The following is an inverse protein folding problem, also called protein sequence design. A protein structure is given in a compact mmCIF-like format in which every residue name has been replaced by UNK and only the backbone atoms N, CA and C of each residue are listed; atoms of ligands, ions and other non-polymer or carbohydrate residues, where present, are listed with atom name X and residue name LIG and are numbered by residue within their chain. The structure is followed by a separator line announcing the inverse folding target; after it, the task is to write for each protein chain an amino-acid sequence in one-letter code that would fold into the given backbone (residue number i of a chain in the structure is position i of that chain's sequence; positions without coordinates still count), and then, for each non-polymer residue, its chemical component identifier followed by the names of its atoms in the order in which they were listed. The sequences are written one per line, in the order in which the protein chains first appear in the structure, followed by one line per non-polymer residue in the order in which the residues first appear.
data_IF_317210169599
#
_entry.id   IF_317210169599
#
_cell.length_a   1.000
_cell.length_b   1.000
_cell.length_c   1.000
_cell.angle_alpha   90.00
_cell.angle_beta   90.00
_cell.angle_gamma   90.00
#
_symmetry.space_group_name_H-M   'P 1'
#
loop_
_entity.id
_entity.type
_entity.pdbx_description
1 polymer ?
#
# COMPACT_ATOMS: atom_id res chain seq x y z
N UNK A 1 30.07 92.59 -10.28
CA UNK A 1 28.64 93.14 -11.42
C UNK A 1 28.62 90.79 -11.03
N UNK A 2 26.99 91.06 -10.78
CA UNK A 2 25.91 92.18 -10.61
C UNK A 2 24.86 91.27 -9.86
N UNK A 3 24.27 91.57 -8.96
CA UNK A 3 22.93 90.97 -8.46
C UNK A 3 21.86 90.25 -9.70
N UNK A 4 20.97 89.60 -9.00
CA UNK A 4 19.42 89.40 -9.02
C UNK A 4 19.00 88.74 -7.70
N UNK A 5 18.72 89.09 -7.23
CA UNK A 5 17.41 88.59 -6.31
C UNK A 5 15.93 88.07 -6.99
N UNK A 6 15.45 86.92 -6.68
CA UNK A 6 14.34 86.58 -7.15
C UNK A 6 13.18 85.91 -6.38
N UNK A 7 12.16 86.88 -5.70
CA UNK A 7 10.86 86.35 -4.75
C UNK A 7 9.71 85.53 -5.93
N UNK A 8 9.51 84.45 -5.95
CA UNK A 8 7.99 83.94 -5.98
C UNK A 8 8.11 82.99 -5.06
N UNK A 9 6.87 82.99 -3.83
CA UNK A 9 5.37 83.14 -4.59
C UNK A 9 4.48 82.29 -3.80
N UNK A 10 4.35 82.06 -2.83
CA UNK A 10 3.32 81.58 -1.71
C UNK A 10 2.12 81.59 -2.76
N UNK A 11 1.59 80.45 -3.25
CA UNK A 11 0.76 79.93 -3.69
C UNK A 11 0.57 78.21 -4.28
N UNK A 12 0.10 77.65 -3.66
CA UNK A 12 0.21 76.26 -3.78
C UNK A 12 -0.18 75.14 -2.91
N UNK A 13 -0.99 75.22 -2.26
CA UNK A 13 -0.88 74.35 -0.88
C UNK A 13 -2.43 73.40 -0.67
N UNK A 14 -3.41 74.33 -1.79
CA UNK A 14 -4.55 73.63 -1.71
C UNK A 14 -4.92 72.90 -2.43
N UNK A 15 -4.59 72.42 -3.05
CA UNK A 15 -4.92 71.76 -4.76
C UNK A 15 -4.20 69.95 -4.96
N UNK A 16 -3.44 69.55 -3.87
CA UNK A 16 -3.15 68.25 -3.98
C UNK A 16 -3.66 67.35 -3.36
N UNK A 17 -4.45 67.83 -2.08
CA UNK A 17 -5.12 67.48 -1.04
C UNK A 17 -6.66 66.17 -1.54
N UNK A 18 -6.96 66.47 -2.91
CA UNK A 18 -7.98 65.94 -3.63
C UNK A 18 -7.38 64.96 -3.91
N UNK A 19 -6.79 64.59 -4.37
CA UNK A 19 -6.04 63.56 -5.93
C UNK A 19 -5.33 62.66 -4.80
N UNK A 20 -5.23 62.81 -3.93
CA UNK A 20 -4.39 61.84 -3.03
C UNK A 20 -5.17 60.51 -2.35
N UNK A 21 -6.63 61.45 -1.51
CA UNK A 21 -7.67 60.92 -1.17
C UNK A 21 -8.50 59.58 -2.20
N UNK A 22 -8.45 60.20 -3.33
CA UNK A 22 -9.17 59.63 -4.67
C UNK A 22 -8.28 57.84 -5.25
N UNK A 23 -7.21 58.34 -5.12
CA UNK A 23 -5.71 57.36 -5.09
C UNK A 23 -5.25 56.79 -4.44
N UNK A 24 -5.63 56.74 -2.78
CA UNK A 24 -5.45 55.83 -1.67
C UNK A 24 -6.89 55.25 -1.54
N UNK A 25 -7.86 55.46 -1.76
CA UNK A 25 -9.33 54.59 -1.64
C UNK A 25 -8.64 53.47 -2.62
N UNK A 26 -8.43 53.47 -3.68
CA UNK A 26 -8.74 52.50 -4.75
C UNK A 26 -7.33 51.14 -4.37
N UNK A 27 -6.06 51.85 -3.70
CA UNK A 27 -5.00 50.88 -3.18
C UNK A 27 -6.00 49.90 -2.11
N UNK A 28 -6.08 50.98 -1.05
CA UNK A 28 -6.84 49.80 0.30
C UNK A 28 -8.11 49.11 -0.30
N UNK A 29 -8.77 49.39 -1.69
CA UNK A 29 -10.12 48.36 -1.93
C UNK A 29 -9.38 47.49 -2.39
N UNK A 30 -7.91 47.11 -3.45
CA UNK A 30 -7.43 46.74 -4.36
C UNK A 30 -6.88 45.65 -2.89
N UNK A 31 -6.15 45.89 -1.58
CA UNK A 31 -5.76 45.25 -0.75
C UNK A 31 -6.99 44.61 0.04
N UNK A 32 -8.44 44.85 -0.23
CA UNK A 32 -9.29 44.58 0.77
C UNK A 32 -9.57 43.46 -0.14
N UNK A 33 -9.91 43.35 -1.12
CA UNK A 33 -10.16 42.26 -2.53
C UNK A 33 -9.27 41.14 -2.04
N UNK A 34 -7.89 41.87 -2.36
CA UNK A 34 -6.76 41.58 -1.81
C UNK A 34 -7.07 39.85 -0.95
N UNK A 35 -6.89 41.12 0.38
CA UNK A 35 -6.93 39.63 1.51
C UNK A 35 -8.22 38.85 1.97
N UNK A 36 -9.65 39.19 1.27
CA UNK A 36 -10.36 38.17 0.66
C UNK A 36 -10.52 37.30 0.12
N UNK A 37 -9.67 37.71 -0.94
CA UNK A 37 -9.10 36.45 -1.98
C UNK A 37 -8.34 35.47 -1.41
N UNK A 38 -7.43 36.07 -0.70
CA UNK A 38 -6.27 34.78 -0.08
C UNK A 38 -7.03 34.15 1.43
N UNK A 39 -7.83 34.94 2.18
CA UNK A 39 -8.59 33.54 2.66
C UNK A 39 -9.65 32.85 2.29
N UNK A 40 -10.01 33.32 0.59
CA UNK A 40 -10.97 32.37 0.17
C UNK A 40 -10.19 31.20 -0.31
N UNK A 41 -9.00 31.57 -1.07
CA UNK A 41 -8.46 30.36 -1.56
C UNK A 41 -7.31 29.32 -0.26
N UNK A 42 -7.41 29.49 0.96
CA UNK A 42 -6.55 29.22 1.81
C UNK A 42 -7.78 28.20 2.49
N UNK A 43 -9.19 28.29 2.59
CA UNK A 43 -10.05 27.52 3.49
C UNK A 43 -10.72 26.82 2.01
N UNK A 44 -10.22 26.89 0.45
CA UNK A 44 -10.63 26.15 -0.53
C UNK A 44 -9.28 24.92 -0.38
N UNK A 45 -7.98 25.80 -0.45
CA UNK A 45 -6.94 24.89 0.03
C UNK A 45 -7.33 23.74 0.93
N UNK A 46 -7.78 23.98 1.94
CA UNK A 46 -7.61 22.88 3.46
C UNK A 46 -9.03 21.92 2.92
N UNK A 47 -10.02 22.56 2.65
CA UNK A 47 -11.25 21.78 1.87
C UNK A 47 -10.72 20.90 0.99
N UNK A 48 -9.94 21.19 0.02
CA UNK A 48 -9.64 20.15 -1.22
C UNK A 48 -8.73 19.19 -0.87
N UNK A 49 -7.48 19.51 -0.07
CA UNK A 49 -6.71 18.65 1.19
C UNK A 49 -7.49 17.52 1.52
N UNK A 50 -8.75 17.97 2.42
CA UNK A 50 -9.63 17.27 3.30
C UNK A 50 -10.38 16.14 2.69
N UNK A 51 -10.75 16.75 1.26
CA UNK A 51 -11.44 15.71 0.57
C UNK A 51 -10.31 14.69 -0.10
N UNK A 52 -9.06 15.15 -0.88
CA UNK A 52 -8.91 14.10 -0.91
C UNK A 52 -8.14 13.01 0.14
N UNK A 53 -8.18 13.47 1.48
CA UNK A 53 -7.56 12.62 2.55
C UNK A 53 -8.69 11.52 2.43
N UNK A 54 -10.31 11.85 2.25
CA UNK A 54 -11.27 11.39 2.63
C UNK A 54 -11.97 10.40 1.15
N UNK A 55 -11.53 11.07 0.13
CA UNK A 55 -11.13 9.92 -1.06
C UNK A 55 -10.84 8.37 -0.76
N UNK A 56 -9.50 8.72 -0.56
CA UNK A 56 -7.94 7.75 -0.46
C UNK A 56 -9.18 6.80 0.97
N UNK A 57 -9.82 7.12 1.98
CA UNK A 57 -9.98 6.23 3.39
C UNK A 57 -11.09 5.78 2.37
N UNK A 58 -11.97 6.46 2.11
CA UNK A 58 -13.22 5.99 1.19
C UNK A 58 -12.97 4.66 0.13
N UNK A 59 -12.32 4.94 -0.68
CA UNK A 59 -11.35 3.88 -1.61
C UNK A 59 -10.61 2.80 -1.34
N UNK A 60 -10.19 2.91 0.21
CA UNK A 60 -9.24 1.96 1.09
C UNK A 60 -10.58 1.07 1.15
N UNK A 61 -11.55 1.75 2.60
CA UNK A 61 -13.14 1.00 2.86
C UNK A 61 -13.80 -0.07 1.60
N UNK A 62 -13.75 0.35 0.50
CA UNK A 62 -14.26 -0.04 -0.62
C UNK A 62 -13.65 -1.47 -1.13
N UNK A 63 -12.06 -1.11 -0.95
CA UNK A 63 -11.85 -2.30 -1.49
C UNK A 63 -11.86 -3.63 -0.73
N UNK A 64 -11.83 -3.13 0.79
CA UNK A 64 -12.04 -4.03 1.80
C UNK A 64 -13.17 -4.81 1.52
N UNK A 65 -14.49 -3.82 1.58
CA UNK A 65 -15.90 -4.38 1.66
C UNK A 65 -15.41 -5.30 0.45
N UNK A 66 -15.29 -5.01 -0.90
CA UNK A 66 -15.93 -5.67 -1.82
C UNK A 66 -15.01 -7.04 -1.76
N UNK A 67 -13.78 -7.14 -0.99
CA UNK A 67 -13.15 -8.52 -0.77
C UNK A 67 -13.95 -9.14 0.41
N UNK A 68 -14.51 -8.43 1.24
CA UNK A 68 -15.92 -9.37 2.07
C UNK A 68 -17.31 -10.41 1.52
N UNK A 69 -17.58 -9.13 0.23
CA UNK A 69 -18.54 -9.53 -0.35
C UNK A 69 -18.02 -11.25 -1.26
N UNK A 70 -17.20 -10.77 -1.79
CA UNK A 70 -16.23 -11.88 -2.43
C UNK A 70 -16.14 -13.14 -2.00
N UNK A 71 -15.87 -12.86 -0.37
CA UNK A 71 -15.59 -14.21 0.31
C UNK A 71 -17.11 -14.75 0.93
N UNK A 72 -17.47 -14.10 1.49
CA UNK A 72 -18.74 -14.59 2.42
C UNK A 72 -19.72 -14.23 1.38
N UNK A 73 -19.99 -13.73 0.20
CA UNK A 73 -21.57 -12.89 -0.40
C UNK A 73 -22.43 -12.40 0.20
N UNK A 74 -22.43 -11.29 1.23
CA UNK A 74 -22.53 -10.38 2.18
C UNK A 74 -22.91 -9.23 1.61
N UNK A 75 -24.24 -8.98 1.61
CA UNK A 75 -25.08 -7.32 1.01
C UNK A 75 -23.43 -6.30 1.59
N UNK A 76 -23.37 -5.16 0.59
CA UNK A 76 -21.89 -4.46 0.69
C UNK A 76 -22.15 -3.48 1.97
N UNK A 77 -23.55 -3.45 2.64
CA UNK A 77 -23.85 -2.77 3.98
C UNK A 77 -23.23 -3.31 4.85
N UNK A 78 -23.47 -4.72 5.11
CA UNK A 78 -23.27 -5.62 6.26
C UNK A 78 -21.81 -5.93 5.73
N UNK A 79 -21.20 -6.47 5.00
CA UNK A 79 -19.23 -6.50 4.54
C UNK A 79 -18.67 -5.49 5.07
N UNK A 80 -19.39 -3.92 4.83
CA UNK A 80 -18.68 -2.76 5.35
C UNK A 80 -18.55 -2.86 6.83
N UNK A 81 -19.78 -3.40 7.38
CA UNK A 81 -19.97 -3.07 8.86
C UNK A 81 -18.57 -4.24 9.66
N UNK A 82 -18.80 -5.17 9.07
CA UNK A 82 -17.76 -6.57 9.43
C UNK A 82 -16.55 -6.13 9.02
N UNK A 83 -16.06 -5.27 8.36
CA UNK A 83 -14.91 -4.75 7.77
C UNK A 83 -14.22 -3.99 9.00
N UNK A 84 -15.06 -2.96 9.05
CA UNK A 84 -14.61 -2.33 10.32
C UNK A 84 -14.11 -2.61 11.84
N UNK A 85 -14.88 -3.59 11.86
CA UNK A 85 -15.09 -4.56 12.83
C UNK A 85 -13.46 -5.17 13.44
N UNK A 86 -13.36 -5.42 12.15
CA UNK A 86 -12.37 -6.42 12.04
C UNK A 86 -10.68 -5.71 12.04
N UNK A 87 -10.87 -4.21 11.25
CA UNK A 87 -10.22 -3.36 11.85
C UNK A 87 -9.52 -2.62 12.76
N UNK A 88 -10.94 -2.58 13.49
CA UNK A 88 -10.94 -2.02 14.79
C UNK A 88 -9.63 -3.17 15.64
N UNK A 89 -10.09 -4.29 15.27
CA UNK A 89 -9.29 -5.88 16.04
C UNK A 89 -7.65 -5.70 15.60
N UNK A 90 -7.54 -5.72 14.45
CA UNK A 90 -6.02 -5.79 14.01
C UNK A 90 -5.56 -4.53 13.65
N UNK A 91 -6.35 -3.39 13.23
CA UNK A 91 -5.70 -1.81 13.73
C UNK A 91 -4.52 -1.63 12.69
N UNK A 92 -3.58 -1.09 12.86
CA UNK A 92 -2.91 -0.14 11.97
C UNK A 92 -1.81 -1.30 11.36
N UNK A 93 -1.99 -2.62 12.26
CA UNK A 93 -0.97 -3.81 10.56
C UNK A 93 -1.74 -4.35 9.66
N UNK A 94 -2.64 -4.17 9.39
CA UNK A 94 -3.11 -4.49 8.09
C UNK A 94 -2.89 -2.64 7.14
N UNK A 95 -2.97 -1.44 7.18
CA UNK A 95 -1.98 -1.11 6.53
C UNK A 95 -0.76 -1.13 6.30
N UNK A 96 0.22 -1.20 7.40
CA UNK A 96 1.50 -1.27 7.43
C UNK A 96 1.95 -2.16 6.58
N UNK A 97 1.31 -3.45 6.71
CA UNK A 97 0.85 -4.88 5.81
C UNK A 97 1.44 -4.88 4.09
N UNK A 98 -0.46 -3.73 3.93
CA UNK A 98 -0.65 -3.26 2.39
C UNK A 98 0.41 -2.02 1.49
N UNK A 99 1.24 -1.27 2.52
CA UNK A 99 2.50 -0.77 2.04
C UNK A 99 3.46 -1.44 1.51
N UNK A 100 3.95 -2.26 2.90
CA UNK A 100 5.06 -3.11 3.03
C UNK A 100 5.13 -4.32 1.43
N UNK A 101 4.05 -4.98 1.41
CA UNK A 101 3.62 -5.46 0.29
C UNK A 101 3.81 -4.72 -1.19
N UNK A 102 3.60 -3.64 -0.88
CA UNK A 102 2.83 -2.66 -2.23
C UNK A 102 4.27 -2.05 -2.65
N UNK A 103 5.49 -2.14 -1.78
CA UNK A 103 6.56 -1.57 -2.25
C UNK A 103 7.44 -2.75 -2.62
N UNK A 104 7.32 -4.08 -1.95
CA UNK A 104 8.31 -5.11 -1.97
C UNK A 104 7.76 -5.51 -3.50
N UNK A 105 6.36 -5.57 -4.05
CA UNK A 105 6.26 -5.64 -5.31
C UNK A 105 6.44 -4.89 -5.88
N UNK A 106 6.72 -3.49 -6.01
CA UNK A 106 7.20 -2.47 -6.55
C UNK A 106 9.04 -3.13 -7.05
N UNK A 107 9.69 -3.61 -6.23
CA UNK A 107 10.74 -3.92 -6.48
C UNK A 107 11.06 -5.40 -7.20
N UNK A 108 9.68 -6.10 -6.87
CA UNK A 108 9.76 -7.22 -7.67
C UNK A 108 9.29 -6.82 -9.70
N UNK A 109 8.67 -5.80 -9.82
CA UNK A 109 8.32 -5.12 -11.01
C UNK A 109 9.61 -4.39 -11.32
N UNK A 110 10.14 -4.09 -10.70
CA UNK A 110 11.48 -3.11 -11.23
C UNK A 110 12.47 -3.96 -11.84
N UNK A 111 12.76 -5.38 -11.12
CA UNK A 111 13.52 -6.26 -11.75
C UNK A 111 12.94 -7.20 -12.42
N UNK A 112 12.06 -7.49 -12.91
CA UNK A 112 11.18 -8.01 -14.49
C UNK A 112 10.97 -7.18 -15.40
N UNK A 113 11.35 -6.03 -14.61
CA UNK A 113 11.39 -5.25 -16.08
C UNK A 113 12.74 -4.51 -16.89
N UNK A 114 13.57 -4.80 -15.62
CA UNK A 114 15.28 -4.60 -15.81
C UNK A 114 15.96 -5.90 -16.68
N UNK A 115 14.97 -7.37 -16.19
CA UNK A 115 15.66 -8.48 -17.07
C UNK A 115 15.05 -8.28 -18.59
N UNK A 116 13.62 -7.72 -18.70
CA UNK A 116 13.08 -7.82 -19.76
C UNK A 116 14.15 -6.95 -20.87
N UNK A 117 14.01 -5.50 -20.13
CA UNK A 117 14.84 -4.58 -20.73
C UNK A 117 16.41 -4.84 -21.53
N UNK A 118 16.57 -5.52 -20.51
CA UNK A 118 18.49 -5.84 -20.72
C UNK A 118 18.50 -7.35 -21.49
N UNK A 119 17.21 -8.34 -21.74
CA UNK A 119 17.17 -9.14 -22.93
C UNK A 119 16.70 -8.19 -24.27
N UNK A 120 16.13 -7.30 -24.16
CA UNK A 120 15.42 -6.68 -25.26
C UNK A 120 17.10 -5.59 -25.99
N UNK A 121 17.84 -5.16 -25.05
CA UNK A 121 19.37 -4.30 -25.47
C UNK A 121 20.20 -5.22 -25.99
N UNK A 122 20.00 -6.24 -25.54
CA UNK A 122 21.34 -7.85 -25.86
C UNK A 122 20.64 -8.62 -27.32
N UNK A 123 19.47 -8.60 -26.88
CA UNK A 123 18.64 -8.79 -28.75
C UNK A 123 19.41 -7.38 -29.97
N UNK A 124 18.83 -6.52 -29.05
CA UNK A 124 19.07 -5.71 -30.59
C UNK A 124 20.81 -5.19 -30.42
N UNK A 125 21.19 -5.28 -29.85
CA UNK A 125 23.17 -5.28 -29.92
C UNK A 125 23.87 -6.62 -30.76
N UNK A 126 23.33 -7.88 -30.42
CA UNK A 126 23.67 -9.48 -31.07
C UNK A 126 22.79 -9.05 -32.81
N UNK A 127 21.44 -8.28 -33.19
CA UNK A 127 20.82 -8.53 -34.83
C UNK A 127 21.46 -7.04 -35.08
N UNK A 128 22.74 -6.38 -34.59
CA UNK A 128 23.28 -5.22 -35.33
C UNK A 128 22.02 -4.15 -35.61
N UNK A 129 21.68 -3.72 -34.95
CA UNK A 129 20.17 -2.82 -34.95
C UNK A 129 21.18 -1.35 -34.67
N UNK A 130 20.54 -0.19 -35.45
CA UNK A 130 20.83 1.07 -34.88
C UNK A 130 21.33 1.75 -33.37
N UNK A 131 22.02 2.13 -33.29
CA UNK A 131 22.08 2.50 -30.99
C UNK A 131 20.38 3.09 -30.72
N UNK A 132 19.92 4.11 -31.61
CA UNK A 132 18.93 4.51 -31.57
C UNK A 132 18.09 3.58 -31.24
N UNK A 133 17.80 2.57 -32.51
CA UNK A 133 16.70 1.55 -32.15
C UNK A 133 16.76 0.62 -31.02
N UNK A 134 18.11 0.28 -30.78
CA UNK A 134 18.17 -0.52 -29.51
C UNK A 134 17.89 0.01 -27.82
N UNK A 135 18.24 1.24 -27.91
CA UNK A 135 17.92 1.87 -26.91
C UNK A 135 16.48 2.14 -27.12
N UNK A 136 15.76 2.78 -27.79
CA UNK A 136 14.15 2.63 -28.11
C UNK A 136 13.27 0.80 -27.81
N UNK A 137 14.13 0.07 -28.43
CA UNK A 137 14.06 -1.25 -27.57
C UNK A 137 13.97 -1.64 -26.25
N UNK A 138 14.80 -1.28 -25.53
CA UNK A 138 15.34 -1.67 -24.25
C UNK A 138 14.63 -0.87 -23.04
N UNK A 139 14.38 0.44 -23.77
CA UNK A 139 13.33 1.37 -22.84
C UNK A 139 11.50 0.49 -23.22
N UNK A 140 11.40 0.68 -23.95
CA UNK A 140 9.77 -0.23 -24.65
C UNK A 140 9.89 -2.00 -24.03
N UNK A 141 10.68 -2.32 -23.55
CA UNK A 141 10.74 -3.34 -22.96
C UNK A 141 10.77 -3.39 -21.52
N UNK A 142 11.62 -2.08 -21.00
CA UNK A 142 11.31 -1.75 -19.60
C UNK A 142 9.98 -1.77 -18.96
N UNK A 143 9.34 -1.06 -19.88
CA UNK A 143 7.62 -0.32 -19.39
C UNK A 143 7.15 -1.28 -20.00
N UNK A 144 7.02 -2.24 -20.97
CA UNK A 144 6.51 -2.77 -20.73
C UNK A 144 6.06 -4.44 -19.42
N UNK A 145 7.52 -5.02 -19.48
CA UNK A 145 7.47 -5.64 -18.92
C UNK A 145 7.20 -5.39 -16.93
N UNK A 146 7.23 -4.26 -16.54
CA UNK A 146 7.51 -3.26 -15.59
C UNK A 146 5.73 -3.31 -15.26
N UNK A 147 5.25 -2.64 -16.95
CA UNK A 147 3.35 -2.65 -16.94
C UNK A 147 2.69 -4.02 -16.42
N UNK A 148 3.60 -5.46 -16.81
CA UNK A 148 2.95 -6.48 -17.17
C UNK A 148 2.69 -6.93 -15.38
N UNK A 149 4.16 -6.76 -15.19
CA UNK A 149 4.57 -7.20 -13.44
C UNK A 149 3.62 -6.40 -12.57
N UNK A 150 3.49 -4.88 -12.83
CA UNK A 150 2.94 -3.87 -11.73
C UNK A 150 1.16 -4.67 -11.74
N UNK A 151 0.66 -4.80 -12.89
CA UNK A 151 -1.01 -5.20 -12.80
C UNK A 151 -1.09 -6.69 -12.01
N UNK A 152 0.12 -7.50 -12.83
CA UNK A 152 -0.19 -9.04 -12.01
C UNK A 152 -0.20 -9.02 -10.41
N UNK A 153 1.41 -8.94 -10.37
CA UNK A 153 2.08 -8.60 -9.07
C UNK A 153 1.30 -7.98 -7.91
N UNK A 154 0.74 -6.63 -8.07
CA UNK A 154 0.07 -5.69 -7.26
C UNK A 154 -1.16 -5.85 -6.97
N UNK A 155 -1.84 -6.42 -7.65
CA UNK A 155 -3.05 -6.34 -8.47
C UNK A 155 -4.13 -7.49 -7.94
N UNK A 156 -3.31 -8.93 -8.06
CA UNK A 156 -3.35 -10.35 -7.93
C UNK A 156 -3.01 -10.45 -5.90
N UNK A 157 -1.41 -10.07 -5.75
CA UNK A 157 -1.06 -10.02 -4.43
C UNK A 157 -1.71 -9.66 -3.46
N UNK A 158 -2.28 -8.56 -3.52
CA UNK A 158 -2.77 -7.38 -2.40
C UNK A 158 -4.21 -8.29 -2.58
N UNK A 159 -5.24 -8.65 -3.42
CA UNK A 159 -6.29 -8.70 -3.31
C UNK A 159 -6.62 -10.85 -2.52
N UNK A 160 -5.06 -11.31 -2.90
CA UNK A 160 -4.95 -12.29 -2.21
C UNK A 160 -4.43 -12.30 -0.97
N UNK A 161 -3.72 -11.57 -0.12
CA UNK A 161 -3.45 -11.23 0.53
C UNK A 161 -4.32 -11.09 1.73
N UNK A 162 -5.40 -9.48 1.29
CA UNK A 162 -6.63 -9.47 2.02
C UNK A 162 -7.31 -10.37 2.29
N UNK A 163 -7.71 -11.39 1.30
CA UNK A 163 -8.41 -12.15 1.40
C UNK A 163 -8.19 -13.55 2.35
N UNK A 164 -6.40 -13.92 2.60
CA UNK A 164 -6.19 -14.81 3.53
C UNK A 164 -6.23 -14.46 4.93
N UNK A 165 -6.22 -13.58 5.19
CA UNK A 165 -6.18 -12.65 5.88
C UNK A 165 -7.50 -12.01 6.77
N UNK A 166 -8.22 -11.74 6.13
CA UNK A 166 -9.58 -12.12 6.57
C UNK A 166 -10.44 -13.13 6.62
N UNK A 167 -10.23 -14.52 5.94
CA UNK A 167 -10.51 -15.88 6.45
C UNK A 167 -9.30 -16.21 7.80
N UNK A 168 -8.20 -15.95 7.82
CA UNK A 168 -7.67 -16.12 9.16
C UNK A 168 -8.06 -15.68 10.26
N UNK A 169 -8.36 -14.60 10.40
CA UNK A 169 -9.18 -13.52 11.40
C UNK A 169 -10.56 -13.86 11.85
N UNK A 170 -11.41 -14.38 10.75
CA UNK A 170 -12.51 -14.80 11.01
C UNK A 170 -12.90 -16.05 11.94
N UNK A 171 -12.02 -17.60 10.96
CA UNK A 171 -12.20 -18.35 11.27
C UNK A 171 -11.17 -19.35 11.49
N UNK A 172 -9.81 -19.20 11.72
CA UNK A 172 -8.34 -20.10 12.09
C UNK A 172 -8.49 -21.16 12.03
N UNK A 173 -9.24 -21.75 12.28
CA UNK A 173 -9.56 -23.34 12.14
C UNK A 173 -9.94 -24.01 11.26
N UNK A 174 -10.76 -23.42 10.24
CA UNK A 174 -10.85 -23.44 9.17
C UNK A 174 -9.24 -23.96 7.99
N UNK A 175 -8.55 -22.79 8.09
CA UNK A 175 -7.14 -22.63 7.44
C UNK A 175 -6.55 -24.03 8.11
N UNK A 176 -6.51 -24.14 9.18
CA UNK A 176 -5.75 -25.17 9.89
C UNK A 176 -6.23 -26.57 9.30
N UNK A 177 -7.52 -27.10 9.20
CA UNK A 177 -8.07 -28.13 8.54
C UNK A 177 -7.17 -28.65 7.01
N UNK A 178 -7.02 -27.05 6.34
CA UNK A 178 -6.77 -27.61 4.99
C UNK A 178 -5.43 -27.24 4.56
N UNK A 179 -4.55 -26.52 6.00
CA UNK A 179 -3.10 -26.34 5.29
C UNK A 179 -2.54 -25.94 6.72
N UNK A 180 -2.37 -27.57 7.38
CA UNK A 180 -1.86 -27.23 8.60
C UNK A 180 -0.46 -26.37 8.77
N UNK A 181 0.67 -26.59 7.76
CA UNK A 181 1.98 -26.10 7.85
C UNK A 181 2.15 -24.76 7.71
N UNK A 182 1.07 -24.48 6.39
CA UNK A 182 1.24 -23.00 6.23
C UNK A 182 0.46 -21.77 7.36
N UNK A 183 -0.66 -22.72 8.46
CA UNK A 183 -1.37 -22.13 9.32
C UNK A 183 -0.72 -22.02 10.29
N UNK A 184 0.31 -22.88 10.74
CA UNK A 184 1.27 -22.85 11.86
C UNK A 184 2.52 -21.80 11.75
N UNK A 185 2.64 -21.45 10.69
CA UNK A 185 3.96 -20.37 9.95
C UNK A 185 2.66 -19.13 10.50
N UNK A 186 2.21 -18.72 9.54
CA UNK A 186 1.01 -17.78 9.77
C UNK A 186 0.77 -17.26 11.43
N UNK A 187 0.49 -18.20 12.35
CA UNK A 187 0.20 -18.34 13.60
C UNK A 187 1.55 -17.95 14.54
N UNK A 188 2.55 -18.03 13.99
CA UNK A 188 4.10 -17.87 14.51
C UNK A 188 4.10 -16.29 14.07
N UNK A 189 3.90 -16.10 13.32
CA UNK A 189 4.48 -14.52 12.89
C UNK A 189 2.91 -13.35 13.23
N UNK A 190 2.27 -14.16 13.04
CA UNK A 190 0.98 -13.01 13.75
C UNK A 190 1.21 -13.17 15.35
N UNK A 191 1.29 -14.07 15.96
CA UNK A 191 1.26 -14.41 17.55
C UNK A 191 2.08 -13.11 17.96
N UNK A 192 3.64 -12.95 17.10
CA UNK A 192 4.88 -12.27 17.38
C UNK A 192 4.30 -10.89 17.16
N UNK A 193 3.07 -10.70 15.98
CA UNK A 193 2.84 -8.89 15.94
C UNK A 193 1.91 -8.31 16.70
N UNK A 194 0.84 -9.35 17.21
CA UNK A 194 -0.48 -9.07 17.72
C UNK A 194 -0.40 -9.88 19.03
N UNK A 195 0.72 -10.63 19.93
CA UNK A 195 0.51 -11.77 21.01
C UNK A 195 -0.79 -11.04 21.92
N UNK A 196 -0.76 -9.83 22.64
CA UNK A 196 -1.65 -8.78 23.60
C UNK A 196 -2.71 -8.82 22.90
N UNK A 197 -3.13 -8.31 21.40
CA UNK A 197 -4.57 -8.19 20.92
C UNK A 197 -5.56 -10.00 21.01
N UNK A 198 -5.16 -10.84 20.75
CA UNK A 198 -5.54 -12.13 20.49
C UNK A 198 -5.67 -12.56 22.00
N UNK A 199 -5.12 -12.18 22.86
CA UNK A 199 -5.87 -12.52 24.22
C UNK A 199 -7.01 -11.23 24.25
N UNK A 200 -6.92 -10.75 24.73
CA UNK A 200 -8.18 -9.67 24.39
C UNK A 200 -9.74 -9.56 23.61
N UNK A 201 -9.28 -10.44 22.23
CA UNK A 201 -10.18 -11.05 21.16
C UNK A 201 -10.85 -12.29 21.68
N UNK A 202 -10.34 -12.93 22.64
CA UNK A 202 -10.55 -14.54 23.40
C UNK A 202 -10.25 -15.32 22.66
N UNK A 203 -8.93 -15.39 21.84
CA UNK A 203 -8.32 -16.33 21.36
C UNK A 203 -7.19 -17.03 22.09
N UNK A 204 -7.04 -17.87 22.68
CA UNK A 204 -6.15 -18.69 23.74
C UNK A 204 -4.79 -19.12 22.91
N UNK A 205 -3.80 -19.46 23.19
CA UNK A 205 -2.46 -20.01 22.29
C UNK A 205 -2.87 -21.15 22.59
N UNK A 206 -3.03 -21.33 23.88
CA UNK A 206 -3.42 -22.78 24.64
C UNK A 206 -4.01 -23.73 24.38
N UNK A 207 -5.55 -23.06 24.07
CA UNK A 207 -6.65 -23.56 23.16
C UNK A 207 -6.24 -24.33 21.66
N UNK A 208 -5.41 -23.21 20.97
CA UNK A 208 -4.90 -23.69 19.86
C UNK A 208 -3.71 -24.91 19.80
N UNK A 209 -2.88 -24.82 20.94
CA UNK A 209 -1.76 -25.75 20.96
C UNK A 209 -2.55 -27.38 20.90
N UNK A 210 -3.66 -27.10 21.87
CA UNK A 210 -3.95 -28.16 22.42
C UNK A 210 -5.28 -28.93 21.66
N UNK A 211 -5.31 -28.48 20.62
CA UNK A 211 -6.34 -29.11 19.46
C UNK A 211 -4.91 -30.38 18.63
N UNK A 212 -4.90 -31.71 18.48
CA UNK A 212 -3.74 -32.50 17.99
C UNK A 212 -4.01 -31.94 16.68
N UNK A 213 -2.34 -31.61 16.37
CA UNK A 213 -2.06 -31.55 14.76
C UNK A 213 -2.54 -32.94 13.58
N UNK A 214 -2.81 -32.22 12.76
CA UNK A 214 -3.58 -33.22 11.57
C UNK A 214 -2.46 -34.60 11.59
N UNK A 215 -1.21 -34.41 11.60
CA UNK A 215 -0.06 -34.46 11.79
C UNK A 215 -0.29 -36.43 13.05
N UNK A 216 -0.77 -36.17 14.27
CA UNK A 216 -1.15 -37.40 14.80
C UNK A 216 -2.24 -37.90 14.73
N UNK A 217 -3.39 -37.18 13.80
CA UNK A 217 -4.24 -37.60 13.64
C UNK A 217 -4.64 -39.04 12.57
N UNK A 218 -3.02 -38.42 11.38
CA UNK A 218 -3.05 -39.10 10.40
C UNK A 218 -2.11 -40.58 10.59
N UNK A 219 -1.44 -40.55 12.01
CA UNK A 219 -0.61 -41.73 12.62
C UNK A 219 -1.73 -42.58 13.45
N UNK A 220 -2.59 -41.63 13.93
CA UNK A 220 -3.92 -42.88 14.44
C UNK A 220 -4.64 -43.02 13.45
N UNK A 221 -5.16 -43.29 12.12
CA UNK A 221 -5.66 -43.85 11.34
C UNK A 221 -5.25 -44.39 10.35
N UNK A 222 -3.74 -44.60 10.11
CA UNK A 222 -3.01 -45.10 9.33
C UNK A 222 -1.96 -46.36 9.80
N UNK A 223 -2.10 -46.10 11.08
CA UNK A 223 -1.18 -47.33 11.78
C UNK A 223 0.04 -47.72 11.68
N UNK A 224 0.59 -47.00 11.38
CA UNK A 224 2.05 -46.56 10.94
C UNK A 224 2.83 -45.84 12.29
N UNK A 225 3.39 -47.03 13.06
CA UNK A 225 4.33 -46.38 14.09
C UNK A 225 5.66 -45.93 13.39
N UNK A 226 5.93 -44.90 13.27
CA UNK A 226 7.16 -44.65 12.78
C UNK A 226 7.93 -45.11 14.26
N UNK A 227 8.72 -46.22 14.37
CA UNK A 227 9.47 -46.64 15.46
C UNK A 227 10.99 -45.73 15.50
N UNK A 228 10.97 -44.57 16.00
CA UNK A 228 12.47 -43.93 16.07
C UNK A 228 13.47 -45.25 16.71
N UNK A 229 14.50 -45.34 15.50
CA UNK A 229 15.95 -45.65 15.92
C UNK A 229 16.74 -44.81 15.57
N UNK A 230 17.24 -44.01 16.94
CA UNK A 230 18.63 -43.94 16.83
C UNK A 230 19.49 -44.83 16.46
N UNK A 231 20.92 -44.25 16.22
CA UNK A 231 22.03 -45.22 16.51
C UNK A 231 22.84 -46.05 15.53
N UNK A 232 23.43 -45.49 14.97
CA UNK A 232 24.63 -46.19 14.20
C UNK A 232 25.52 -46.90 13.34
N UNK A 233 25.97 -47.26 12.44
CA UNK A 233 27.01 -47.65 11.80
C UNK A 233 26.43 -48.65 10.68
N UNK A 234 27.57 -48.44 9.38
CA UNK A 234 28.20 -49.57 8.50
C UNK A 234 27.24 -50.60 7.99
N UNK A 235 27.67 -50.29 6.58
CA UNK A 235 26.99 -51.62 5.45
C UNK A 235 26.04 -51.67 4.54
N UNK A 236 26.10 -51.53 3.11
CA UNK A 236 26.28 -51.85 2.30
C UNK A 236 25.40 -52.42 1.02
N UNK A 237 25.19 -52.03 0.15
CA UNK A 237 24.42 -52.41 -0.91
C UNK A 237 23.19 -52.89 -0.70
N UNK A 238 22.19 -52.21 -1.76
CA UNK A 238 21.51 -52.73 -2.55
C UNK A 238 20.47 -52.11 -3.10
N UNK A 239 19.96 -52.04 -4.79
CA UNK A 239 19.69 -51.72 -5.54
C UNK A 239 17.62 -51.80 -5.02
N UNK A 240 16.99 -51.40 -6.12
CA UNK A 240 15.74 -51.82 -6.84
C UNK A 240 14.54 -50.84 -6.65
N UNK A 241 13.79 -50.06 -7.59
CA UNK A 241 13.18 -50.55 -8.71
C UNK A 241 11.73 -50.10 -8.61
N UNK A 242 11.49 -48.98 -9.53
CA UNK A 242 9.96 -48.63 -9.87
C UNK A 242 8.86 -50.17 -9.62
N UNK A 243 7.68 -49.73 -9.62
CA UNK A 243 6.36 -49.68 -9.90
C UNK A 243 5.38 -48.93 -10.13
#
# INVERSE_FOLDING_TARGET
MHHRTQRRGSRGGMMSLSSSWINGGGQTFDLLLGYSYRFRAGVLYCLDASFMRIERLAKYFNKWAFVFVAVYGYDFQTAGTEAVELFRGLGWTVIVNDDLIGNGLALGGAVSGALIGLIGWAYGTASGLESDAVTLLALFGVITGYGISAVLMNGLITSAVATVLICFAQNPMALRSTHTLLFDEMLEAWVEMHGPIMQACGYSVEEQSSLPSVSETVTSNTGLTVSDSSTNDHATSEEVTLV
#
